data_IF_082125428380
#
_entry.id   IF_082125428380
#
_cell.length_a   1.000
_cell.length_b   1.000
_cell.length_c   1.000
_cell.angle_alpha   90.00
_cell.angle_beta   90.00
_cell.angle_gamma   90.00
#
_symmetry.space_group_name_H-M   'P 1'
#
loop_
_entity.id
_entity.type
_entity.pdbx_description
1 polymer ?
#
# COMPACT_ATOMS: atom_id res chain seq x y z
N UNK A 1 -1.87 -30.84 0.14
CA UNK A 1 -2.43 -29.85 1.50
C UNK A 1 -1.53 -28.42 0.96
N UNK A 2 -2.39 -27.55 0.97
CA UNK A 2 -1.22 -26.22 0.17
C UNK A 2 -0.97 -25.54 1.35
N UNK A 3 0.20 -25.48 1.96
CA UNK A 3 0.68 -24.34 3.32
C UNK A 3 1.31 -23.14 2.21
N UNK A 4 0.59 -22.29 2.33
CA UNK A 4 0.67 -20.94 2.42
C UNK A 4 1.78 -20.54 3.43
N UNK A 5 3.07 -20.41 3.06
CA UNK A 5 4.01 -19.65 3.78
C UNK A 5 3.83 -18.06 3.55
N UNK A 6 3.58 -17.62 4.85
CA UNK A 6 3.44 -16.43 5.15
C UNK A 6 4.07 -15.25 4.46
N UNK A 7 4.11 -14.40 3.73
CA UNK A 7 4.30 -13.68 2.69
C UNK A 7 4.83 -12.27 3.38
N UNK A 8 6.03 -11.85 3.49
CA UNK A 8 6.80 -10.47 4.30
C UNK A 8 6.91 -9.39 3.30
N UNK A 9 6.50 -7.94 3.68
CA UNK A 9 7.10 -6.97 2.37
C UNK A 9 7.43 -6.01 3.27
N UNK A 10 8.32 -5.13 2.47
CA UNK A 10 8.55 -3.91 3.38
C UNK A 10 7.88 -2.75 3.26
N UNK A 11 6.79 -2.26 4.40
CA UNK A 11 6.32 -1.13 3.96
C UNK A 11 7.18 0.64 3.86
N UNK A 12 6.67 1.27 2.78
CA UNK A 12 7.35 1.61 2.54
C UNK A 12 7.77 3.02 3.26
N UNK A 13 7.43 3.02 4.56
CA UNK A 13 7.29 4.34 5.60
C UNK A 13 8.20 4.09 6.48
N UNK A 14 7.96 2.85 7.40
CA UNK A 14 9.12 2.63 8.55
C UNK A 14 9.61 1.59 7.81
N UNK A 15 9.83 1.30 6.84
CA UNK A 15 10.89 -0.52 6.34
C UNK A 15 10.77 -1.14 7.22
N UNK A 16 9.94 -1.47 7.63
CA UNK A 16 9.69 -3.00 8.39
C UNK A 16 8.97 -3.88 7.83
N UNK A 17 9.46 -5.07 7.99
CA UNK A 17 9.13 -6.09 7.09
C UNK A 17 7.68 -6.78 8.22
N UNK A 18 7.08 -6.78 7.10
CA UNK A 18 5.52 -6.81 7.62
C UNK A 18 4.59 -8.02 6.41
N UNK A 19 4.13 -8.78 7.43
CA UNK A 19 3.23 -9.74 7.14
C UNK A 19 2.14 -9.42 5.53
N UNK A 20 2.09 -9.58 4.44
CA UNK A 20 1.33 -8.68 3.46
C UNK A 20 0.28 -8.69 3.63
N UNK A 21 -0.60 -9.63 4.74
CA UNK A 21 -2.27 -9.39 5.05
C UNK A 21 -1.99 -8.21 5.69
N UNK A 22 -1.11 -7.54 6.42
CA UNK A 22 -1.43 -6.71 6.94
C UNK A 22 -0.57 -5.13 6.31
N UNK A 23 -0.41 -5.37 5.47
CA UNK A 23 -0.26 -4.40 4.73
C UNK A 23 -0.98 -3.92 3.62
N UNK A 24 -1.35 -2.88 2.91
CA UNK A 24 -2.08 -2.60 1.63
C UNK A 24 -0.94 -2.22 0.54
N UNK A 25 -1.62 -2.83 -0.63
CA UNK A 25 -0.48 -2.70 -1.89
C UNK A 25 -1.07 -1.40 -2.91
N UNK A 26 -0.09 -0.84 -3.26
CA UNK A 26 -0.30 0.14 -4.56
C UNK A 26 0.12 -0.25 -5.24
N UNK A 27 -0.46 -0.14 -6.93
CA UNK A 27 0.38 -0.57 -7.83
C UNK A 27 0.14 0.21 -8.96
N UNK A 28 1.42 0.79 -9.66
CA UNK A 28 1.33 1.02 -10.63
C UNK A 28 1.29 0.21 -12.24
N UNK A 29 0.14 0.42 -12.90
CA UNK A 29 0.32 -0.40 -13.99
C UNK A 29 -0.32 0.25 -15.24
N UNK A 30 0.32 0.40 -16.39
CA UNK A 30 0.49 1.15 -17.52
C UNK A 30 0.07 2.44 -17.16
N UNK A 31 1.54 3.09 -15.85
CA UNK A 31 1.20 4.45 -15.69
C UNK A 31 0.42 4.67 -14.82
N UNK A 32 -1.20 4.28 -14.33
CA UNK A 32 -2.31 4.33 -13.83
C UNK A 32 -1.91 3.48 -12.22
N UNK A 33 -2.35 4.64 -11.20
CA UNK A 33 -1.86 3.83 -10.06
C UNK A 33 -3.09 3.41 -9.20
N UNK A 34 -3.25 1.92 -8.67
CA UNK A 34 -4.56 1.72 -8.38
C UNK A 34 -3.80 1.22 -6.76
N UNK A 35 -5.19 0.92 -5.71
CA UNK A 35 -5.40 0.71 -4.57
C UNK A 35 -5.34 -0.95 -4.94
N UNK A 36 -4.58 -1.66 -4.77
CA UNK A 36 -4.30 -3.49 -4.94
C UNK A 36 -5.34 -4.01 -3.85
N UNK A 37 -6.70 -3.73 -3.13
CA UNK A 37 -7.01 -4.16 -2.28
C UNK A 37 -7.25 -5.55 -2.00
N UNK A 38 -6.88 -6.39 -2.99
CA UNK A 38 -6.70 -8.13 -3.27
C UNK A 38 -5.44 -8.40 -3.87
N UNK A 39 -4.16 -7.37 -3.63
CA UNK A 39 -3.16 -7.87 -3.77
C UNK A 39 -2.65 -8.93 -5.23
N UNK A 40 -3.52 -8.78 -5.81
CA UNK A 40 -3.38 -9.54 -7.42
C UNK A 40 -3.10 -8.85 -8.32
N UNK A 41 -2.72 -7.57 -9.06
CA UNK A 41 -2.43 -6.18 -9.33
C UNK A 41 -0.60 -6.94 -10.21
N UNK A 42 -0.26 -6.71 -11.00
CA UNK A 42 1.26 -6.85 -11.72
C UNK A 42 1.60 -5.76 -12.15
N UNK A 43 2.89 -5.38 -11.32
CA UNK A 43 3.32 -3.93 -11.62
C UNK A 43 4.41 -3.82 -10.56
N UNK A 44 4.73 -2.12 -10.74
CA UNK A 44 5.60 -1.74 -10.01
C UNK A 44 4.68 -1.28 -8.54
N UNK A 45 5.06 -2.14 -7.35
CA UNK A 45 4.39 -1.98 -6.52
C UNK A 45 4.95 -1.19 -4.82
N UNK A 46 4.03 -1.01 -4.17
CA UNK A 46 4.79 -0.54 -3.34
C UNK A 46 3.62 -0.89 -1.73
N UNK A 47 4.40 -0.93 -0.48
CA UNK A 47 3.55 -1.23 0.32
C UNK A 47 3.25 -0.31 1.38
N UNK A 48 2.25 -0.12 2.17
CA UNK A 48 1.74 0.84 3.31
C UNK A 48 1.36 -0.13 4.56
N UNK A 49 1.96 -0.04 5.80
CA UNK A 49 1.38 -0.55 6.87
C UNK A 49 -0.08 0.06 7.10
N UNK A 50 -0.82 -0.70 7.79
CA UNK A 50 -2.58 -0.36 8.07
C UNK A 50 -2.11 0.40 9.09
N UNK A 51 -1.92 1.59 9.14
CA UNK A 51 -1.57 2.52 9.98
C UNK A 51 -1.82 3.91 10.06
N UNK A 52 -2.64 4.64 10.05
CA UNK A 52 -3.32 6.27 9.81
C UNK A 52 -2.15 7.21 10.00
N UNK A 53 -1.16 6.60 10.69
CA UNK A 53 0.21 7.61 10.52
C UNK A 53 0.80 7.60 9.58
N UNK A 54 0.76 6.23 9.35
CA UNK A 54 1.89 5.83 8.16
C UNK A 54 1.25 6.07 6.70
N UNK A 55 0.01 6.44 6.97
CA UNK A 55 -0.74 6.54 5.55
C UNK A 55 -0.60 8.20 5.24
N UNK A 56 -0.39 9.07 6.51
CA UNK A 56 -0.88 10.59 6.32
C UNK A 56 0.87 10.73 5.92
N UNK A 57 1.42 10.05 6.84
CA UNK A 57 3.00 10.50 6.34
C UNK A 57 3.47 10.64 4.89
N UNK A 58 3.14 9.50 4.17
CA UNK A 58 3.20 8.84 3.16
C UNK A 58 2.66 9.87 1.98
N UNK A 59 1.16 10.34 1.97
CA UNK A 59 0.91 11.70 1.50
C UNK A 59 1.55 12.76 1.78
N UNK A 60 2.11 13.29 2.91
CA UNK A 60 2.80 14.04 3.05
C UNK A 60 3.75 14.54 2.51
N UNK A 61 4.54 13.57 2.54
CA UNK A 61 6.24 13.23 2.18
C UNK A 61 5.89 13.02 0.40
N UNK A 62 4.64 12.46 -0.25
CA UNK A 62 4.97 12.17 -1.43
C UNK A 62 5.62 10.60 -1.59
N UNK A 63 5.75 9.58 -0.69
CA UNK A 63 6.69 8.76 -0.97
C UNK A 63 6.07 7.51 -2.01
N UNK A 64 4.74 7.66 -1.93
CA UNK A 64 3.90 6.49 -3.15
C UNK A 64 4.81 7.07 -4.41
N UNK A 65 4.14 8.38 -4.44
CA UNK A 65 4.65 9.16 -6.05
C UNK A 65 6.35 8.92 -6.33
N UNK A 66 7.22 9.11 -5.65
CA UNK A 66 8.36 8.83 -5.64
C UNK A 66 8.86 7.36 -5.72
N UNK A 67 8.34 6.60 -5.24
CA UNK A 67 9.00 5.09 -5.50
C UNK A 67 8.35 4.63 -6.71
N UNK A 68 6.89 4.97 -6.93
CA UNK A 68 6.21 4.80 -8.18
C UNK A 68 6.40 5.36 -9.40
N UNK A 69 6.97 6.70 -9.27
CA UNK A 69 8.08 7.29 -10.51
C UNK A 69 6.94 7.69 -11.10
N UNK A 70 5.63 8.23 -10.66
CA UNK A 70 4.34 8.57 -11.09
C UNK A 70 3.65 9.61 -10.12
N UNK A 71 2.61 10.26 -10.39
CA UNK A 71 1.82 11.61 -9.55
C UNK A 71 1.21 10.24 -8.79
N UNK A 72 1.07 10.29 -8.04
CA UNK A 72 0.00 9.36 -7.17
C UNK A 72 -1.36 10.76 -6.69
N UNK A 73 -2.53 10.01 -7.12
CA UNK A 73 -3.41 11.30 -6.65
C UNK A 73 -3.86 11.15 -5.43
N UNK A 74 -4.24 12.17 -4.73
CA UNK A 74 -4.98 11.89 -2.93
C UNK A 74 -6.18 10.84 -3.00
N UNK A 75 -6.93 10.60 -4.02
CA UNK A 75 -7.65 9.72 -3.99
C UNK A 75 -7.50 8.49 -3.92
N UNK A 76 -6.22 7.99 -4.10
CA UNK A 76 -5.60 6.51 -3.37
C UNK A 76 -5.15 6.92 -1.90
N UNK A 77 -5.03 7.77 -1.51
CA UNK A 77 -4.79 8.10 0.27
C UNK A 77 -5.65 8.08 0.88
N UNK A 78 -7.05 8.75 0.55
CA UNK A 78 -8.84 8.72 1.22
C UNK A 78 -9.05 7.26 0.89
N UNK A 79 -8.56 6.81 -0.09
CA UNK A 79 -9.38 4.96 -0.19
C UNK A 79 -8.62 4.48 0.79
N UNK A 80 -7.26 4.46 0.71
CA UNK A 80 -6.60 3.74 1.77
C UNK A 80 -7.13 3.90 3.32
N UNK A 81 -7.41 5.17 3.72
CA UNK A 81 -7.91 5.71 4.79
C UNK A 81 -9.55 5.44 4.87
N UNK A 82 -9.87 5.24 4.03
CA UNK A 82 -11.42 4.71 4.39
C UNK A 82 -11.44 3.43 4.89
N UNK A 83 -10.56 2.40 3.65
CA UNK A 83 -10.68 1.11 4.20
C UNK A 83 -9.88 1.10 5.34
N UNK A 84 -8.89 1.50 6.05
CA UNK A 84 -8.49 1.55 7.41
C UNK A 84 -9.57 1.50 8.12
N UNK A 85 -10.44 2.54 8.10
CA UNK A 85 -11.59 3.13 9.05
C UNK A 85 -12.88 1.92 9.04
N UNK A 86 -13.00 0.96 7.99
CA UNK A 86 -13.63 -0.19 8.05
C UNK A 86 -12.96 -1.30 8.42
N UNK A 87 -12.02 -1.20 8.90
CA UNK A 87 -10.70 -2.43 9.23
C UNK A 87 -11.33 -2.65 10.89
N UNK A 88 -11.25 -1.11 11.75
CA UNK A 88 -10.87 -1.38 12.84
C UNK A 88 -12.65 -0.92 13.20
N UNK A 89 -13.16 -1.84 13.41
CA UNK A 89 -14.26 -1.97 13.99
C UNK A 89 -13.99 -2.55 15.18
#
# INVERSE_FOLDING_TARGET
MNFKRPVYRRCAVTHESILKSDLYKITRVNGKVYFDLNQNMHGRSCYLKKDLKVIELAHKKKILSRLLKVDVEEDIYLSLIQELSKERR
#
